data_IF_979460929866
#
_entry.id   IF_979460929866
#
_cell.length_a   1.000
_cell.length_b   1.000
_cell.length_c   1.000
_cell.angle_alpha   90.00
_cell.angle_beta   90.00
_cell.angle_gamma   90.00
#
_symmetry.space_group_name_H-M   'P 1'
#
loop_
_entity.id
_entity.type
_entity.pdbx_description
1 polymer ?
#
# COMPACT_ATOMS: atom_id res chain seq x y z
N UNK A 1 -12.28 -13.32 -25.00
CA UNK A 1 -11.17 -12.39 -24.76
C UNK A 1 -11.50 -11.21 -24.89
N UNK A 2 -11.69 -9.92 -24.44
CA UNK A 2 -11.34 -8.81 -24.75
C UNK A 2 -10.36 -8.28 -25.09
N UNK A 3 -9.44 -8.13 -26.08
CA UNK A 3 -8.29 -7.51 -26.24
C UNK A 3 -8.52 -5.84 -26.30
N UNK A 4 -7.10 -5.63 -24.64
CA UNK A 4 -7.18 -3.96 -24.37
C UNK A 4 -6.84 -3.60 -25.39
N UNK A 5 -7.38 -2.77 -25.86
CA UNK A 5 -7.37 -1.71 -26.74
C UNK A 5 -7.23 -0.58 -25.73
N UNK A 6 -5.85 0.14 -26.20
CA UNK A 6 -5.57 1.96 -26.08
C UNK A 6 -4.44 2.21 -24.55
N UNK A 7 -3.43 1.24 -24.73
CA UNK A 7 -2.79 1.98 -23.57
C UNK A 7 -1.12 1.10 -24.27
N UNK A 8 -0.18 2.22 -25.00
CA UNK A 8 0.83 1.82 -25.27
C UNK A 8 1.69 0.90 -24.36
N UNK A 9 2.39 -0.40 -24.46
CA UNK A 9 2.64 -1.02 -23.53
C UNK A 9 4.42 -0.57 -23.94
N UNK A 10 4.72 0.34 -23.30
CA UNK A 10 6.50 0.28 -23.01
C UNK A 10 7.36 -0.48 -22.15
N UNK A 11 7.70 -1.36 -23.31
CA UNK A 11 8.93 -2.01 -22.82
C UNK A 11 10.02 -1.19 -22.18
N UNK A 12 10.54 -1.64 -20.83
CA UNK A 12 11.39 -1.15 -20.52
C UNK A 12 12.49 -2.67 -20.83
N UNK A 13 13.49 -2.54 -21.31
CA UNK A 13 15.02 -3.51 -21.53
C UNK A 13 16.21 -3.29 -20.06
N UNK A 14 16.32 -4.09 -19.43
CA UNK A 14 17.19 -3.84 -18.42
C UNK A 14 18.55 -4.87 -18.55
N UNK A 15 19.88 -4.64 -18.70
CA UNK A 15 20.54 -5.26 -18.49
C UNK A 15 21.35 -5.90 -17.55
N UNK A 16 20.78 -6.87 -16.51
CA UNK A 16 21.45 -7.32 -15.52
C UNK A 16 21.61 -8.82 -15.34
N UNK A 17 22.86 -9.58 -14.78
CA UNK A 17 23.16 -10.78 -14.65
C UNK A 17 21.99 -11.37 -13.36
N UNK A 18 20.91 -12.26 -13.51
CA UNK A 18 20.03 -12.92 -13.11
C UNK A 18 20.30 -13.96 -12.86
N UNK A 19 21.06 -14.55 -11.17
CA UNK A 19 21.16 -15.88 -11.18
C UNK A 19 20.35 -17.07 -10.92
N UNK A 20 20.40 -18.20 -11.24
CA UNK A 20 19.17 -19.44 -11.57
C UNK A 20 18.72 -19.49 -10.55
N UNK A 21 18.93 -19.32 -9.15
CA UNK A 21 18.27 -19.61 -8.42
C UNK A 21 16.96 -18.31 -7.94
N UNK A 22 17.15 -16.77 -8.98
CA UNK A 22 16.14 -15.91 -8.79
C UNK A 22 15.49 -15.81 -10.18
N UNK A 23 15.72 -17.40 -10.57
CA UNK A 23 14.56 -17.51 -11.79
C UNK A 23 13.68 -18.76 -11.77
N UNK A 24 12.53 -18.51 -12.09
CA UNK A 24 11.43 -19.45 -12.27
C UNK A 24 10.74 -19.79 -13.72
N UNK A 25 9.57 -20.42 -13.92
CA UNK A 25 8.99 -20.47 -15.26
C UNK A 25 7.31 -20.38 -14.73
N UNK A 26 6.49 -19.50 -15.53
CA UNK A 26 5.38 -19.53 -15.34
C UNK A 26 4.47 -19.39 -16.78
N UNK A 27 4.02 -20.64 -16.84
CA UNK A 27 2.72 -21.07 -18.36
C UNK A 27 4.36 -21.30 -19.33
N UNK A 28 5.24 -22.08 -18.67
CA UNK A 28 6.47 -22.49 -19.71
C UNK A 28 7.47 -20.89 -20.01
N UNK A 29 6.91 -19.87 -19.58
CA UNK A 29 8.20 -18.74 -19.93
C UNK A 29 8.62 -18.17 -18.84
N UNK A 30 10.25 -18.28 -18.94
CA UNK A 30 10.88 -18.09 -17.52
C UNK A 30 11.09 -16.65 -17.29
N UNK A 31 11.01 -16.59 -16.24
CA UNK A 31 10.45 -15.25 -15.27
C UNK A 31 11.33 -15.32 -14.17
N UNK A 32 11.65 -14.04 -13.38
CA UNK A 32 12.19 -13.77 -11.90
C UNK A 32 11.41 -14.72 -11.04
N UNK A 33 11.86 -14.89 -9.87
CA UNK A 33 11.28 -14.95 -9.09
C UNK A 33 10.31 -14.20 -8.30
N UNK A 34 8.93 -13.84 -7.77
CA UNK A 34 8.83 -12.38 -6.80
C UNK A 34 9.57 -12.00 -6.01
N UNK A 35 10.62 -11.88 -5.27
CA UNK A 35 11.63 -11.41 -4.36
C UNK A 35 12.36 -10.77 -5.41
N UNK A 36 13.23 -11.41 -6.44
CA UNK A 36 13.72 -10.74 -7.29
C UNK A 36 13.19 -9.59 -8.44
N UNK A 37 11.79 -10.43 -8.66
CA UNK A 37 11.10 -8.69 -9.50
C UNK A 37 10.60 -7.87 -8.28
N UNK A 38 10.28 -7.91 -6.81
CA UNK A 38 10.33 -6.52 -6.24
C UNK A 38 11.51 -5.94 -6.05
N UNK A 39 12.88 -6.37 -6.06
CA UNK A 39 13.98 -6.05 -6.20
C UNK A 39 14.40 -4.85 -6.89
N UNK A 40 13.90 -5.27 -8.23
CA UNK A 40 14.39 -5.40 -9.37
C UNK A 40 13.18 -3.92 -9.64
N UNK A 41 12.17 -4.10 -9.31
CA UNK A 41 11.12 -2.75 -9.15
C UNK A 41 11.44 -1.51 -8.14
N UNK A 42 11.62 -1.88 -7.07
CA UNK A 42 11.97 -1.14 -6.02
C UNK A 42 13.19 -0.27 -6.22
N UNK A 43 14.64 -0.48 -6.98
CA UNK A 43 15.34 -0.19 -7.73
C UNK A 43 15.25 0.75 -8.60
N UNK A 44 14.02 0.20 -9.81
CA UNK A 44 14.49 0.98 -10.64
C UNK A 44 12.72 2.03 -11.42
N UNK A 45 11.93 2.02 -10.51
CA UNK A 45 11.06 2.70 -10.26
C UNK A 45 11.01 4.01 -9.74
N UNK A 46 10.42 5.16 -10.48
CA UNK A 46 9.73 5.81 -9.06
C UNK A 46 9.64 5.63 -7.62
N UNK A 47 9.83 6.14 -6.60
CA UNK A 47 9.28 6.22 -5.42
C UNK A 47 7.96 5.71 -5.13
N UNK A 48 6.35 6.14 -5.90
CA UNK A 48 5.25 6.11 -6.02
C UNK A 48 5.00 4.49 -6.37
N UNK A 49 5.59 4.88 -7.52
CA UNK A 49 5.51 3.53 -8.82
C UNK A 49 6.07 2.36 -7.74
N UNK A 50 7.00 2.09 -7.36
CA UNK A 50 7.90 1.32 -6.04
C UNK A 50 7.16 0.83 -5.17
N UNK A 51 6.50 1.91 -4.36
CA UNK A 51 5.84 1.47 -3.17
C UNK A 51 4.10 0.51 -3.60
N UNK A 52 3.72 1.03 -4.58
CA UNK A 52 2.49 0.55 -5.03
C UNK A 52 2.26 -1.26 -5.87
N UNK A 53 3.52 -0.66 -6.77
CA UNK A 53 3.76 -2.24 -7.01
C UNK A 53 4.64 -3.10 -6.13
N UNK A 54 5.53 -2.62 -5.16
CA UNK A 54 6.11 -3.72 -3.84
C UNK A 54 4.90 -3.75 -3.35
N UNK A 55 3.79 -3.32 -2.89
CA UNK A 55 2.82 -3.72 -1.81
C UNK A 55 2.01 -5.23 -2.92
N UNK A 56 1.79 -4.74 -4.00
CA UNK A 56 0.84 -5.78 -4.89
C UNK A 56 1.67 -7.13 -4.99
N UNK A 57 3.05 -7.12 -5.34
CA UNK A 57 3.78 -8.01 -5.11
C UNK A 57 4.15 -8.62 -4.02
N UNK A 58 3.70 -8.30 -2.98
CA UNK A 58 4.31 -8.70 -1.57
C UNK A 58 2.57 -9.61 -1.25
N UNK A 59 2.03 -8.35 -1.55
CA UNK A 59 0.07 -9.46 -1.65
C UNK A 59 0.02 -10.81 -2.33
N UNK A 60 0.49 -10.58 -3.45
CA UNK A 60 0.46 -11.54 -4.77
C UNK A 60 1.30 -12.94 -3.95
N UNK A 61 2.87 -12.49 -3.46
CA UNK A 61 3.48 -13.37 -3.38
C UNK A 61 3.47 -14.31 -1.82
N UNK A 62 2.24 -13.70 -0.74
CA UNK A 62 2.11 -14.11 0.59
C UNK A 62 0.70 -14.59 0.81
N UNK A 63 -0.06 -14.45 -0.69
CA UNK A 63 -1.51 -14.91 -0.65
C UNK A 63 -2.26 -13.71 0.63
N UNK A 64 -1.52 -12.95 0.80
CA UNK A 64 -2.75 -12.21 2.12
C UNK A 64 -4.25 -11.65 2.06
N UNK A 65 -4.61 -12.61 3.46
CA UNK A 65 -6.04 -12.67 3.64
C UNK A 65 -6.11 -11.98 4.71
N UNK A 66 -7.04 -10.47 4.86
CA UNK A 66 -6.89 -9.72 5.84
C UNK A 66 -7.82 -10.46 7.17
N UNK A 67 -8.78 -11.16 6.97
CA UNK A 67 -9.45 -12.40 7.44
C UNK A 67 -8.53 -13.08 8.35
N UNK A 68 -7.45 -13.67 7.78
CA UNK A 68 -6.42 -14.39 8.31
C UNK A 68 -4.87 -14.04 8.45
N UNK A 69 -4.60 -12.72 8.93
CA UNK A 69 -3.26 -12.32 8.35
C UNK A 69 -2.29 -13.40 8.76
N UNK A 70 -2.80 -14.28 10.05
CA UNK A 70 -1.48 -15.29 10.74
C UNK A 70 -0.67 -15.87 9.47
N UNK A 71 -1.93 -16.30 8.26
CA UNK A 71 -1.50 -17.52 7.58
C UNK A 71 -0.22 -17.32 6.56
N UNK A 72 -0.63 -15.99 6.22
CA UNK A 72 0.41 -15.63 5.37
C UNK A 72 2.30 -14.49 6.09
N UNK A 73 1.82 -15.01 7.39
CA UNK A 73 2.80 -13.88 7.78
C UNK A 73 4.62 -14.84 7.65
N UNK A 74 4.82 -16.08 7.40
CA UNK A 74 5.94 -16.73 7.56
C UNK A 74 6.17 -16.59 6.19
N UNK A 75 4.82 -16.41 5.08
CA UNK A 75 5.62 -16.61 3.21
C UNK A 75 5.64 -15.06 3.27
N UNK A 76 5.56 -14.19 4.31
CA UNK A 76 5.69 -12.36 4.23
C UNK A 76 7.50 -12.30 4.37
N UNK A 77 7.64 -13.30 5.60
CA UNK A 77 9.03 -13.04 6.44
C UNK A 77 9.96 -13.14 5.53
N UNK A 78 10.13 -14.74 4.73
CA UNK A 78 10.36 -15.18 3.64
C UNK A 78 11.07 -13.83 2.60
N UNK A 79 10.07 -14.00 2.15
CA UNK A 79 9.85 -12.88 0.82
C UNK A 79 10.13 -11.58 1.24
N UNK A 80 10.22 -10.93 2.22
CA UNK A 80 10.91 -9.95 2.63
C UNK A 80 12.74 -9.87 2.83
N UNK A 81 12.98 -10.86 3.56
CA UNK A 81 14.31 -11.43 3.69
C UNK A 81 14.79 -11.94 2.38
N UNK A 82 14.41 -13.02 1.74
CA UNK A 82 14.98 -12.76 -0.03
C UNK A 82 15.17 -11.68 -1.01
N UNK A 83 13.94 -10.71 -0.90
CA UNK A 83 14.52 -9.33 -0.74
C UNK A 83 15.46 -8.69 -0.50
N UNK A 84 15.41 -8.92 0.78
CA UNK A 84 16.99 -8.00 1.64
C UNK A 84 18.05 -8.47 0.97
N UNK A 85 18.14 -9.53 1.04
CA UNK A 85 19.48 -10.49 0.73
C UNK A 85 19.67 -9.91 -1.15
N UNK A 86 18.91 -9.88 -2.09
CA UNK A 86 19.18 -9.62 -3.36
C UNK A 86 19.35 -8.24 -3.40
N UNK A 87 18.68 -7.22 -2.51
CA UNK A 87 19.02 -5.72 -2.61
C UNK A 87 20.68 -5.44 -2.33
N UNK A 88 21.15 -6.45 -1.32
CA UNK A 88 23.02 -6.29 -0.82
C UNK A 88 23.48 -7.04 -2.21
N UNK A 89 23.21 -7.64 -2.95
CA UNK A 89 23.54 -8.16 -3.64
C UNK A 89 23.90 -6.38 -4.83
N UNK A 90 22.72 -5.54 -4.98
CA UNK A 90 22.73 -4.69 -5.83
C UNK A 90 23.44 -3.73 -5.43
N UNK A 91 24.60 -3.39 -4.33
CA UNK A 91 25.17 -2.78 -3.99
C UNK A 91 25.81 -1.94 -5.32
N UNK A 92 26.06 -0.39 -5.21
CA UNK A 92 26.65 0.58 -6.23
C UNK A 92 25.35 0.99 -7.37
N UNK A 93 24.12 -0.26 -7.43
CA UNK A 93 23.10 0.57 -8.21
C UNK A 93 22.32 1.79 -8.13
N UNK A 94 21.90 2.51 -9.29
CA UNK A 94 21.03 3.54 -8.70
C UNK A 94 19.66 2.93 -8.06
N UNK A 95 19.46 4.22 -6.85
CA UNK A 95 18.15 4.00 -6.55
C UNK A 95 18.27 2.93 -5.35
N UNK A 96 19.46 1.74 -5.04
CA UNK A 96 19.81 0.87 -3.99
C UNK A 96 19.82 1.39 -2.60
N UNK A 97 19.84 2.73 -2.28
CA UNK A 97 19.90 3.31 -0.76
C UNK A 97 18.25 3.62 -0.72
N UNK A 98 17.28 3.94 -1.77
CA UNK A 98 16.05 4.07 -1.65
C UNK A 98 15.26 2.90 -1.45
N UNK A 99 15.92 2.45 -2.30
CA UNK A 99 15.13 0.56 -2.31
C UNK A 99 15.38 -0.19 -0.90
N UNK A 100 16.31 0.19 -0.04
CA UNK A 100 16.77 -0.39 1.03
C UNK A 100 15.71 0.17 1.67
N UNK A 101 15.25 1.02 2.06
CA UNK A 101 14.57 2.07 2.87
C UNK A 101 13.37 1.91 3.08
N UNK A 102 12.63 1.26 1.33
CA UNK A 102 11.49 1.39 1.43
C UNK A 102 10.96 -0.05 1.00
N UNK A 103 11.71 -0.88 1.52
CA UNK A 103 11.22 -2.24 1.22
C UNK A 103 10.52 -2.57 2.78
N UNK A 104 11.21 -2.35 3.97
CA UNK A 104 10.51 -2.29 5.08
C UNK A 104 9.24 -1.35 5.44
N UNK A 105 8.82 -0.54 4.74
CA UNK A 105 7.42 0.28 4.77
C UNK A 105 6.58 -0.52 3.74
N UNK A 106 6.51 -1.47 2.68
CA UNK A 106 5.90 -2.40 1.99
C UNK A 106 4.98 -2.97 2.93
N UNK A 107 3.74 -3.32 2.65
CA UNK A 107 2.53 -3.84 3.30
C UNK A 107 1.69 -4.67 2.06
N UNK A 108 1.40 -5.96 2.50
CA UNK A 108 0.52 -6.93 1.59
C UNK A 108 -1.02 -6.60 1.95
N UNK A 109 -1.07 -5.42 2.87
CA UNK A 109 -2.35 -5.56 3.78
C UNK A 109 -3.03 -4.54 3.00
N UNK A 110 -2.41 -3.29 1.94
CA UNK A 110 -3.12 -2.61 0.86
C UNK A 110 -3.63 -3.15 -0.46
N UNK A 111 -4.86 -3.16 -0.25
CA UNK A 111 -6.10 -3.65 -1.26
C UNK A 111 -6.50 -2.90 -2.76
N UNK A 112 -5.60 -1.70 -3.16
CA UNK A 112 -5.67 -0.95 -4.16
C UNK A 112 -4.49 0.20 -3.87
N UNK A 113 -4.21 0.26 -5.67
CA UNK A 113 -3.33 1.01 -5.97
C UNK A 113 -3.33 2.50 -5.13
N UNK A 114 -4.49 2.65 -4.84
CA UNK A 114 -4.92 3.97 -4.15
C UNK A 114 -4.78 3.99 -3.05
N UNK A 115 -4.73 2.81 -2.22
CA UNK A 115 -4.61 2.86 -0.46
C UNK A 115 -2.98 3.06 -0.94
N UNK A 116 -2.20 2.22 -1.51
CA UNK A 116 -0.83 2.40 -1.21
C UNK A 116 -0.16 3.21 -1.48
N UNK A 117 -0.73 4.31 -3.09
CA UNK A 117 -0.81 5.64 -2.87
C UNK A 117 -1.12 6.79 -2.05
N UNK A 118 -2.02 6.60 -1.10
CA UNK A 118 -2.09 7.07 -0.27
C UNK A 118 -1.47 6.97 1.17
N UNK A 119 -0.53 6.08 1.30
CA UNK A 119 0.25 5.66 2.32
C UNK A 119 1.30 6.10 2.34
N UNK A 120 1.87 6.24 0.86
CA UNK A 120 2.80 6.74 0.29
C UNK A 120 3.18 8.06 0.68
N UNK A 121 2.23 8.94 0.38
CA UNK A 121 2.30 10.33 0.96
C UNK A 121 1.84 10.64 1.76
N UNK A 122 1.10 9.90 2.55
CA UNK A 122 1.20 10.39 4.34
C UNK A 122 2.89 9.91 4.88
N UNK A 123 3.48 8.82 4.39
CA UNK A 123 4.69 8.51 4.89
C UNK A 123 5.58 9.60 4.35
N UNK A 124 5.56 9.68 3.61
CA UNK A 124 6.61 10.86 2.74
C UNK A 124 6.64 11.81 3.28
N UNK A 125 5.32 12.52 3.49
CA UNK A 125 5.17 13.68 4.10
C UNK A 125 5.33 13.78 5.85
N UNK A 126 5.33 12.51 5.99
CA UNK A 126 6.04 12.45 7.43
C UNK A 126 5.56 12.16 8.61
N UNK A 127 4.14 11.71 8.57
CA UNK A 127 2.91 10.83 8.89
C UNK A 127 3.94 9.54 9.79
N UNK A 128 3.40 8.87 11.10
CA UNK A 128 3.53 7.85 11.72
C UNK A 128 2.91 6.93 10.76
N UNK A 129 3.69 5.76 10.62
CA UNK A 129 3.59 4.57 9.97
C UNK A 129 2.01 4.23 10.35
N UNK A 130 1.20 4.18 9.39
CA UNK A 130 -0.34 4.01 10.13
C UNK A 130 -0.63 2.05 10.17
N UNK A 131 -1.58 1.70 10.89
CA UNK A 131 -2.28 0.59 10.80
C UNK A 131 -3.07 0.18 9.63
N UNK A 132 -2.63 -0.89 8.91
CA UNK A 132 -3.44 -1.09 8.10
C UNK A 132 -4.72 -2.27 8.04
N UNK A 133 -5.88 -1.98 7.20
CA UNK A 133 -7.36 -3.27 7.59
C UNK A 133 -7.36 -3.56 8.72
N UNK A 134 -7.56 -2.42 9.74
CA UNK A 134 -8.05 -2.47 11.38
C UNK A 134 -9.14 -2.67 10.97
N UNK A 135 -9.15 -3.90 12.18
CA UNK A 135 -10.63 -4.49 12.52
C UNK A 135 -11.06 -3.60 13.31
N UNK A 136 -12.24 -3.51 13.20
CA UNK A 136 -13.46 -2.87 13.94
C UNK A 136 -14.48 -3.80 14.04
N UNK A 137 -15.17 -4.15 15.25
CA UNK A 137 -16.21 -4.80 15.39
C UNK A 137 -16.96 -3.93 16.78
N UNK A 138 -18.92 -4.10 16.08
CA UNK A 138 -19.48 -3.45 16.67
C UNK A 138 -21.00 -4.01 16.51
N UNK A 139 -21.84 -4.76 17.25
CA UNK A 139 -23.11 -5.27 17.46
C UNK A 139 -23.19 -6.10 16.54
N UNK A 140 -22.20 -7.39 16.51
CA UNK A 140 -22.19 -8.62 15.62
C UNK A 140 -21.75 -8.36 14.59
N UNK A 141 -21.58 -6.67 13.47
CA UNK A 141 -20.70 -6.41 12.41
C UNK A 141 -19.49 -6.33 12.55
N UNK A 142 -18.74 -6.64 11.49
CA UNK A 142 -17.03 -6.40 11.47
C UNK A 142 -16.70 -5.65 10.23
N UNK A 143 -15.87 -4.04 10.50
CA UNK A 143 -15.66 -3.45 9.44
C UNK A 143 -14.21 -3.85 9.50
N UNK A 144 -13.42 -3.60 8.12
CA UNK A 144 -12.06 -3.04 7.94
C UNK A 144 -11.92 -1.53 7.59
N UNK A 145 -10.94 -0.55 8.72
CA UNK A 145 -10.82 0.40 7.58
C UNK A 145 -9.31 0.27 7.14
N UNK A 146 -9.16 1.07 5.37
CA UNK A 146 -8.13 0.78 4.85
C UNK A 146 -7.06 1.11 5.99
N UNK A 147 -6.66 2.68 6.26
CA UNK A 147 -5.47 2.73 7.01
C UNK A 147 -5.83 3.98 8.46
N UNK A 148 -5.38 3.48 9.50
CA UNK A 148 -5.36 4.58 10.41
C UNK A 148 -4.30 4.85 11.46
N UNK A 149 -4.75 5.40 12.50
CA UNK A 149 -4.05 5.41 14.05
C UNK A 149 -4.73 5.41 15.18
N UNK A 150 -4.68 3.95 15.39
CA UNK A 150 -5.71 3.73 17.07
C UNK A 150 -5.39 4.85 18.03
N UNK A 151 -4.28 5.12 17.97
CA UNK A 151 -4.07 6.56 19.19
C UNK A 151 -4.82 7.81 19.20
N UNK A 152 -5.22 8.33 17.97
CA UNK A 152 -5.83 9.30 18.01
C UNK A 152 -7.21 9.20 17.28
N UNK A 153 -7.42 8.05 16.91
CA UNK A 153 -9.21 7.14 16.08
C UNK A 153 -9.29 8.13 14.90
N UNK A 154 -7.91 8.22 13.87
CA UNK A 154 -7.81 8.55 12.72
C UNK A 154 -7.77 7.69 11.38
N UNK A 155 -9.03 7.38 10.87
CA UNK A 155 -9.13 6.80 9.79
C UNK A 155 -8.93 7.29 8.26
N UNK A 156 -8.35 6.64 7.25
CA UNK A 156 -7.92 7.50 5.93
C UNK A 156 -8.56 6.24 5.15
N UNK A 157 -9.64 6.46 4.52
CA UNK A 157 -10.36 5.45 3.35
C UNK A 157 -9.84 5.85 2.08
N UNK A 158 -9.86 4.94 1.34
CA UNK A 158 -9.31 5.43 0.12
C UNK A 158 -10.98 5.42 -0.90
N UNK A 159 -11.55 6.03 -1.26
CA UNK A 159 -12.50 5.85 -2.71
C UNK A 159 -12.33 5.45 -4.07
N UNK A 160 -11.77 4.91 -4.61
CA UNK A 160 -12.35 4.60 -5.72
C UNK A 160 -13.75 5.14 -6.76
N UNK A 161 -13.27 5.66 -7.89
CA UNK A 161 -13.91 5.94 -8.93
C UNK A 161 -15.01 5.58 -9.40
N UNK A 162 -14.97 4.02 -8.93
CA UNK A 162 -16.76 3.14 -9.11
C UNK A 162 -17.62 2.59 -7.82
N UNK A 163 -17.64 3.63 -7.03
CA UNK A 163 -18.45 3.27 -5.76
C UNK A 163 -20.28 4.52 -6.40
N UNK A 164 -19.67 5.11 -7.30
CA UNK A 164 -21.22 5.92 -7.74
C UNK A 164 -22.46 5.50 -8.65
N UNK A 165 -21.99 4.24 -8.32
CA UNK A 165 -23.39 3.26 -9.06
C UNK A 165 -23.89 3.01 -7.51
N UNK A 166 -23.70 3.19 -6.76
CA UNK A 166 -24.64 2.33 -5.60
C UNK A 166 -25.58 2.18 -5.18
N UNK A 167 -26.48 1.19 -5.06
CA UNK A 167 -28.13 1.18 -4.96
C UNK A 167 -28.32 2.43 -3.55
N UNK A 168 -29.98 2.51 -3.34
CA UNK A 168 -30.10 3.45 -2.58
C UNK A 168 -29.80 2.42 -1.04
N UNK A 169 -29.96 1.09 -0.83
CA UNK A 169 -29.69 0.41 -0.16
C UNK A 169 -28.19 0.25 0.42
N UNK A 170 -27.24 0.27 -0.72
CA UNK A 170 -26.23 0.34 -0.60
C UNK A 170 -25.25 1.58 0.07
N UNK A 171 -26.18 2.81 -0.44
CA UNK A 171 -25.69 3.77 0.38
C UNK A 171 -26.50 4.19 1.80
N UNK A 172 -27.62 3.59 1.67
CA UNK A 172 -27.80 3.29 3.93
C UNK A 172 -26.69 2.96 4.43
N UNK A 173 -26.40 1.66 4.03
CA UNK A 173 -25.48 0.80 4.89
C UNK A 173 -24.32 1.31 5.22
N UNK A 174 -24.11 1.91 4.21
CA UNK A 174 -22.56 2.97 4.13
C UNK A 174 -22.66 3.92 5.01
N UNK A 175 -23.95 4.57 4.86
CA UNK A 175 -23.97 5.93 6.13
C UNK A 175 -24.27 5.17 7.57
N UNK A 176 -25.15 4.08 7.59
CA UNK A 176 -25.13 3.47 9.30
C UNK A 176 -23.81 3.08 9.51
N UNK A 177 -22.82 2.91 8.27
CA UNK A 177 -21.39 2.12 8.60
C UNK A 177 -20.67 3.46 9.30
N UNK A 178 -20.82 4.68 9.06
CA UNK A 178 -19.96 5.80 9.17
C UNK A 178 -20.84 6.20 10.38
N UNK A 179 -22.08 6.48 10.49
CA UNK A 179 -22.58 7.06 11.79
C UNK A 179 -21.76 6.14 13.17
N UNK A 180 -22.14 4.89 13.06
CA UNK A 180 -21.97 3.71 13.99
C UNK A 180 -19.59 3.97 14.57
N UNK A 181 -19.10 3.73 13.15
CA UNK A 181 -17.79 4.43 13.41
C UNK A 181 -17.38 5.57 13.91
N UNK A 182 -18.18 6.65 13.77
CA UNK A 182 -18.46 8.20 14.50
C UNK A 182 -18.92 7.76 15.79
N UNK A 183 -19.92 7.22 16.43
CA UNK A 183 -20.01 6.71 17.73
C UNK A 183 -19.30 6.33 18.49
N UNK A 184 -18.10 5.13 17.71
CA UNK A 184 -16.98 4.69 18.47
C UNK A 184 -15.97 5.45 18.82
N UNK A 185 -16.12 6.67 18.08
CA UNK A 185 -14.77 7.97 18.13
C UNK A 185 -13.96 7.96 16.68
N UNK A 186 -14.14 7.12 15.76
CA UNK A 186 -13.57 7.26 14.80
C UNK A 186 -13.78 8.65 13.98
N UNK A 187 -12.47 9.41 13.69
CA UNK A 187 -12.99 10.11 12.40
C UNK A 187 -11.63 10.00 10.83
N UNK A 188 -13.30 9.80 10.02
CA UNK A 188 -13.00 9.11 8.58
C UNK A 188 -12.52 10.34 7.98
N UNK A 189 -11.60 10.47 6.95
CA UNK A 189 -11.37 10.83 5.80
C UNK A 189 -11.39 10.47 4.49
N UNK A 190 -12.01 10.04 3.51
CA UNK A 190 -12.63 9.91 2.49
C UNK A 190 -11.13 10.67 1.70
N UNK A 191 -10.49 9.84 0.69
CA UNK A 191 -9.46 10.18 0.24
C UNK A 191 -9.73 9.64 -1.41
N UNK A 192 -9.51 10.60 -2.68
CA UNK A 192 -9.78 9.98 -3.98
C UNK A 192 -8.73 10.63 -4.92
N UNK A 193 -8.78 9.86 -5.90
CA UNK A 193 -8.12 10.13 -7.06
C UNK A 193 -7.68 11.55 -7.32
N UNK A 194 -7.97 12.65 -7.17
CA UNK A 194 -7.96 14.04 -7.12
C UNK A 194 -7.36 14.46 -6.01
N UNK A 195 -8.14 13.90 -4.60
CA UNK A 195 -6.14 14.44 -3.51
C UNK A 195 -5.22 13.99 -3.64
N UNK A 196 -4.92 12.37 -4.01
CA UNK A 196 -3.36 12.55 -4.29
C UNK A 196 -3.07 13.50 -5.69
N UNK A 197 -3.46 13.88 -6.02
CA UNK A 197 -2.61 15.41 -6.79
C UNK A 197 -1.74 16.10 -5.94
N UNK A 198 -2.71 16.46 -4.40
CA UNK A 198 -2.48 17.54 -3.98
C UNK A 198 -1.80 16.73 -2.25
N UNK A 199 -0.74 16.06 -2.47
CA UNK A 199 -0.33 15.27 -1.12
C UNK A 199 -0.24 16.27 0.25
N UNK A 200 0.16 17.52 0.47
CA UNK A 200 0.19 18.72 1.35
C UNK A 200 -1.11 18.66 1.54
N UNK A 201 -2.34 18.76 1.12
CA UNK A 201 -3.42 19.22 1.53
C UNK A 201 -4.13 18.05 1.88
N UNK A 202 -3.38 16.95 1.54
CA UNK A 202 -3.94 15.73 2.14
C UNK A 202 -3.36 15.15 3.14
N UNK A 203 -2.22 15.73 3.90
CA UNK A 203 -1.82 15.92 5.08
C UNK A 203 -2.12 16.74 6.24
N UNK A 204 -2.77 18.38 5.26
CA UNK A 204 -2.86 19.52 6.31
C UNK A 204 -4.80 18.62 6.85
N UNK A 205 -5.30 18.32 5.99
CA UNK A 205 -6.72 17.21 6.42
C UNK A 205 -7.02 16.64 7.02
N UNK A 206 -5.90 15.27 6.95
CA UNK A 206 -5.63 14.52 8.30
C UNK A 206 -5.26 14.82 9.39
N UNK A 207 -4.28 15.55 9.40
CA UNK A 207 -3.89 16.60 10.79
C UNK A 207 -5.16 17.33 11.40
N UNK A 208 -6.31 17.93 10.74
CA UNK A 208 -6.95 18.29 11.11
C UNK A 208 -8.60 17.81 11.85
N UNK A 209 -8.17 16.19 11.62
CA UNK A 209 -8.83 15.40 12.70
C UNK A 209 -7.94 14.61 13.51
N UNK A 210 -7.21 14.65 13.53
CA UNK A 210 -6.80 14.71 15.16
C UNK A 210 -7.12 15.22 16.25
N UNK A 211 -7.05 14.53 17.43
CA UNK A 211 -7.95 15.47 18.66
C UNK A 211 -7.06 16.39 18.89
N UNK A 212 -7.31 17.79 19.47
CA UNK A 212 -6.89 18.83 19.79
C UNK A 212 -5.51 18.97 21.28
N UNK A 213 -5.90 17.87 21.78
CA UNK A 213 -5.09 17.20 23.06
C UNK A 213 -4.57 16.53 22.89
N UNK A 214 -4.22 15.88 21.67
CA UNK A 214 -3.17 14.88 20.56
C UNK A 214 -2.16 15.43 19.86
N UNK A 215 -0.99 14.95 20.04
CA UNK A 215 0.32 15.84 18.86
C UNK A 215 0.64 14.09 18.31
N UNK A 216 0.58 14.54 16.79
CA UNK A 216 1.31 13.16 16.06
C UNK A 216 2.58 14.09 15.52
N UNK A 217 3.79 13.40 15.94
CA UNK A 217 4.81 13.78 15.60
C UNK A 217 5.27 14.03 14.24
N UNK A 218 5.47 14.82 13.05
CA UNK A 218 5.86 14.39 11.88
C UNK A 218 7.27 14.61 11.45
N UNK A 219 7.53 13.74 10.62
CA UNK A 219 8.87 13.25 10.53
C UNK A 219 9.19 13.55 8.59
N UNK A 220 9.52 14.41 8.13
CA UNK A 220 9.37 14.09 6.81
C UNK A 220 10.46 12.77 6.08
N UNK A 221 10.00 12.72 5.06
CA UNK A 221 10.80 11.29 4.33
C UNK A 221 11.18 11.82 2.98
N UNK A 222 11.85 13.18 2.95
CA UNK A 222 11.98 13.08 1.28
C UNK A 222 13.14 11.98 0.17
N UNK A 223 13.77 11.27 1.31
CA UNK A 223 14.60 10.30 0.10
C UNK A 223 13.49 9.09 -0.30
N UNK A 224 12.11 8.89 0.00
CA UNK A 224 10.93 8.39 -0.78
C UNK A 224 10.69 8.91 -1.75
N UNK A 225 11.52 9.86 -2.88
CA UNK A 225 10.93 10.47 -4.07
C UNK A 225 11.99 9.34 -4.93
#
# INVERSE_FOLDING_TARGET
>A
GRLWRGREVRLRRRRRCVPDDQRTTRMGIPVTTIARTLADCLVDLPGPDAFVVGDALLRAGCQYDRRHPERSRFSLETLLEDTAEILQTMAGCRGIARARKLLPLLSPASESPGESLTRYWLLRLGMPKPQLQIKVEDRGETWYLDLGWLVVMVEVEYDGEGKYALSGDALFREKQRQDRLSALGWRTLRVTKRDLKNPHDLLVRVLALVPANLQVHITPRPWMA
#
